data_IF_057513549389
#
_entry.id   IF_057513549389
#
_cell.length_a   1.000
_cell.length_b   1.000
_cell.length_c   1.000
_cell.angle_alpha   90.00
_cell.angle_beta   90.00
_cell.angle_gamma   90.00
#
_symmetry.space_group_name_H-M   'P 1'
#
loop_
_entity.id
_entity.type
_entity.pdbx_description
1 polymer ?
#
# COMPACT_ATOMS: atom_id res chain seq x y z
N UNK A 1 25.67 9.45 0.91
CA UNK A 1 24.61 9.92 0.20
C UNK A 1 23.43 9.88 -0.79
N UNK A 2 24.16 8.61 -1.80
CA UNK A 2 22.98 8.14 -2.59
C UNK A 2 22.29 7.40 -2.67
N UNK A 3 22.76 6.27 -1.47
CA UNK A 3 21.66 5.63 -0.95
C UNK A 3 20.52 6.49 -0.05
N UNK A 4 20.77 7.33 0.55
CA UNK A 4 19.69 7.87 1.55
C UNK A 4 19.00 8.91 0.43
N UNK A 5 19.31 9.14 -0.85
CA UNK A 5 18.83 9.53 -1.81
C UNK A 5 17.56 8.97 -2.74
N UNK A 6 18.23 7.59 -2.67
CA UNK A 6 17.17 6.48 -3.56
C UNK A 6 16.15 5.86 -2.21
N UNK A 7 16.77 5.81 -0.92
CA UNK A 7 15.27 5.77 -0.07
C UNK A 7 14.74 6.77 0.28
N UNK A 8 15.51 8.19 0.15
CA UNK A 8 14.15 8.92 0.12
C UNK A 8 12.87 9.68 -0.97
N UNK A 9 13.65 9.05 -2.19
CA UNK A 9 12.79 8.48 -3.41
C UNK A 9 11.52 7.83 -3.45
N UNK A 10 12.07 6.67 -2.82
CA UNK A 10 10.91 5.44 -2.60
C UNK A 10 10.11 5.69 -1.50
N UNK A 11 10.28 6.23 -0.31
CA UNK A 11 9.46 7.24 0.37
C UNK A 11 8.59 8.29 0.20
N UNK A 12 9.32 9.48 -0.89
CA UNK A 12 8.51 10.68 -1.44
C UNK A 12 7.59 9.78 -2.47
N UNK A 13 7.81 8.82 -3.19
CA UNK A 13 7.21 8.11 -4.02
C UNK A 13 5.41 7.48 -3.08
N UNK A 14 6.10 6.39 -2.15
CA UNK A 14 5.47 6.05 -1.26
C UNK A 14 4.07 6.88 -0.64
N UNK A 15 4.70 7.69 -0.22
CA UNK A 15 4.04 9.08 0.80
C UNK A 15 3.13 9.89 -0.02
N UNK A 16 3.18 9.93 -0.95
CA UNK A 16 2.80 11.03 -2.49
C UNK A 16 1.36 10.05 -2.77
N UNK A 17 1.69 8.59 -3.04
CA UNK A 17 0.25 7.76 -2.69
C UNK A 17 -0.37 8.15 -2.36
N UNK A 18 0.01 7.74 -0.84
CA UNK A 18 -1.16 7.52 0.06
C UNK A 18 -1.76 8.92 0.22
N UNK A 19 -0.99 10.70 -0.17
CA UNK A 19 -1.70 11.27 -0.41
C UNK A 19 -2.71 11.21 -1.67
N UNK A 20 -2.51 11.18 -2.72
CA UNK A 20 -3.63 10.68 -3.96
C UNK A 20 -4.72 9.72 -3.43
N UNK A 21 -4.01 8.91 -2.61
CA UNK A 21 -5.48 8.25 -1.96
C UNK A 21 -6.19 8.66 -1.15
N UNK A 22 -5.50 9.70 0.17
CA UNK A 22 -6.76 10.59 0.78
C UNK A 22 -7.81 11.35 0.12
N UNK A 23 -6.82 12.12 -1.03
CA UNK A 23 -7.78 13.16 -1.95
C UNK A 23 -8.89 12.15 -2.60
N UNK A 24 -8.51 10.86 -3.32
CA UNK A 24 -9.42 9.69 -3.81
C UNK A 24 -10.63 9.56 -2.59
N UNK A 25 -10.36 9.06 -1.46
CA UNK A 25 -10.87 9.11 -0.11
C UNK A 25 -12.47 10.68 -0.11
N UNK A 26 -11.31 11.65 0.19
CA UNK A 26 -12.46 12.74 -0.07
C UNK A 26 -13.23 12.93 -1.33
N UNK A 27 -12.63 12.89 -2.39
CA UNK A 27 -13.56 12.76 -3.36
C UNK A 27 -14.69 11.74 -3.97
N UNK A 28 -14.68 10.90 -3.19
CA UNK A 28 -15.57 9.62 -3.28
C UNK A 28 -16.61 10.14 -2.12
N UNK A 29 -16.14 10.44 -1.17
CA UNK A 29 -17.25 10.84 -0.18
C UNK A 29 -18.06 11.98 -0.35
N UNK A 30 -17.56 13.09 -0.98
CA UNK A 30 -17.88 14.43 -1.21
C UNK A 30 -19.18 14.04 -2.68
N UNK A 31 -19.08 12.63 -3.05
CA UNK A 31 -19.95 12.24 -4.50
C UNK A 31 -21.04 10.93 -3.74
N UNK A 32 -20.83 10.56 -2.48
CA UNK A 32 -21.31 9.11 -1.88
C UNK A 32 -22.53 8.86 -2.64
N UNK A 33 -23.83 9.81 -2.88
CA UNK A 33 -25.30 9.64 -3.01
C UNK A 33 -25.18 8.87 -4.85
N UNK A 34 -24.07 9.99 -5.57
CA UNK A 34 -24.16 9.37 -6.92
C UNK A 34 -23.66 8.27 -7.21
N UNK A 35 -22.39 8.05 -5.82
CA UNK A 35 -21.45 6.52 -6.77
C UNK A 35 -22.66 5.66 -6.31
N UNK A 36 -23.16 5.81 -5.12
CA UNK A 36 -24.27 4.64 -4.42
C UNK A 36 -25.23 4.02 -5.82
N UNK A 37 -26.07 5.04 -6.91
CA UNK A 37 -26.66 4.96 -7.79
C UNK A 37 -25.94 3.64 -8.96
N UNK A 38 -24.64 4.16 -9.31
CA UNK A 38 -23.95 3.29 -10.03
C UNK A 38 -24.05 2.15 -9.20
N UNK A 39 -24.50 0.43 -10.32
CA UNK A 39 -24.64 -0.40 -10.01
C UNK A 39 -23.54 -1.53 -10.51
N UNK A 40 -23.30 -1.81 -9.83
CA UNK A 40 -22.34 -3.81 -10.66
C UNK A 40 -23.35 -4.85 -10.96
N UNK A 41 -22.85 -5.20 -11.81
CA UNK A 41 -23.76 -6.17 -13.10
C UNK A 41 -23.67 -7.68 -12.20
N UNK A 42 -24.73 -8.43 -12.25
CA UNK A 42 -24.36 -9.85 -11.84
C UNK A 42 -24.27 -10.16 -10.28
N UNK A 43 -23.47 -11.27 -9.56
CA UNK A 43 -23.19 -11.15 -8.71
C UNK A 43 -22.82 -9.77 -7.79
N UNK A 44 -22.02 -9.28 -8.11
CA UNK A 44 -22.26 -8.01 -7.20
C UNK A 44 -22.96 -6.72 -6.76
N UNK A 45 -24.28 -7.33 -7.90
CA UNK A 45 -25.12 -6.07 -7.77
C UNK A 45 -25.63 -5.16 -6.60
N UNK A 46 -25.76 -6.30 -5.20
CA UNK A 46 -25.74 -5.71 -4.03
C UNK A 46 -24.60 -4.54 -3.53
N UNK A 47 -23.43 -4.64 -3.78
CA UNK A 47 -22.32 -3.87 -3.05
C UNK A 47 -22.40 -3.15 -3.64
N UNK A 48 -22.65 -1.49 -2.77
CA UNK A 48 -22.39 -0.29 -2.95
C UNK A 48 -21.09 -0.04 -3.71
N UNK A 49 -21.16 0.57 -4.88
CA UNK A 49 -19.86 1.47 -5.35
C UNK A 49 -18.98 2.24 -4.64
N UNK A 50 -19.44 2.84 -3.75
CA UNK A 50 -18.58 3.82 -3.07
C UNK A 50 -18.02 2.85 -1.76
N UNK A 51 -18.58 1.97 -1.28
CA UNK A 51 -17.81 0.96 -0.51
C UNK A 51 -16.44 -0.19 -1.57
N UNK A 52 -17.04 -0.71 -2.43
CA UNK A 52 -15.80 -1.07 -3.32
C UNK A 52 -14.64 -0.40 -3.95
N UNK A 53 -15.05 0.87 -3.64
CA UNK A 53 -14.07 1.83 -4.02
C UNK A 53 -13.10 2.14 -2.33
N UNK A 54 -13.78 2.70 -1.64
CA UNK A 54 -13.41 2.74 -0.31
C UNK A 54 -12.74 1.43 0.62
N UNK A 55 -13.06 -0.09 0.28
CA UNK A 55 -12.47 -0.88 0.66
C UNK A 55 -10.98 -1.41 -0.04
N UNK A 56 -10.90 -1.33 -1.03
CA UNK A 56 -9.58 -1.59 -2.15
C UNK A 56 -9.18 -0.44 -1.64
N UNK A 57 -9.49 1.04 -1.51
CA UNK A 57 -7.97 1.85 -1.31
C UNK A 57 -7.64 1.77 -0.37
N UNK A 58 -8.16 1.30 0.85
CA UNK A 58 -7.75 1.13 2.39
C UNK A 58 -7.05 -0.02 2.43
N UNK A 59 -7.22 -0.66 1.66
CA UNK A 59 -6.62 -1.95 1.28
C UNK A 59 -5.31 -1.81 0.99
N UNK A 60 -5.11 -0.57 0.10
CA UNK A 60 -3.85 -0.71 -0.84
C UNK A 60 -3.05 0.30 0.16
N UNK A 61 -3.77 1.42 0.64
CA UNK A 61 -3.56 2.30 1.71
C UNK A 61 -2.72 1.85 2.55
N UNK A 62 -3.10 0.58 3.43
CA UNK A 62 -2.43 -0.63 4.26
C UNK A 62 -0.84 -0.75 3.49
N UNK A 63 -1.31 -1.38 2.77
CA UNK A 63 -0.05 -1.86 2.17
C UNK A 63 1.23 -0.47 1.32
N UNK A 64 0.91 0.28 0.95
CA UNK A 64 1.81 1.45 0.86
C UNK A 64 2.28 1.58 2.31
N UNK A 65 1.45 1.95 2.93
CA UNK A 65 2.01 2.84 4.73
C UNK A 65 2.75 1.98 5.40
N UNK A 66 2.80 0.39 5.38
CA UNK A 66 3.59 -1.03 5.66
C UNK A 66 5.09 -0.80 5.35
N UNK A 67 4.40 -0.39 3.62
CA UNK A 67 6.48 -0.51 2.60
C UNK A 67 6.80 0.91 3.29
N UNK A 68 6.40 1.77 3.56
CA UNK A 68 6.75 3.20 3.71
C UNK A 68 7.57 2.64 5.17
N UNK A 69 6.78 2.29 5.96
CA UNK A 69 7.42 1.99 7.59
C UNK A 69 8.92 1.19 7.49
N UNK A 70 8.70 0.10 6.69
CA UNK A 70 9.52 -0.62 6.33
C UNK A 70 10.77 -0.08 5.42
N UNK A 71 10.91 0.48 4.68
CA UNK A 71 11.79 1.14 3.99
C UNK A 71 12.38 2.12 5.02
N UNK A 72 11.50 3.10 5.85
CA UNK A 72 11.65 4.37 6.50
C UNK A 72 13.27 3.79 7.65
N UNK A 73 12.69 2.47 8.65
CA UNK A 73 13.38 2.12 9.91
C UNK A 73 14.39 1.14 9.14
N UNK A 74 14.32 0.58 7.86
CA UNK A 74 15.77 -0.29 7.22
C UNK A 74 16.67 0.81 7.00
N UNK A 75 16.37 2.10 5.91
CA UNK A 75 17.65 2.77 5.47
C UNK A 75 17.66 4.26 6.46
N UNK A 76 17.15 4.62 6.79
CA UNK A 76 17.14 5.54 7.79
C UNK A 76 18.01 5.34 9.43
N UNK A 77 18.89 4.35 9.20
CA UNK A 77 19.63 3.73 10.08
C UNK A 77 20.91 4.06 10.44
N UNK A 78 21.81 4.31 12.00
CA UNK A 78 23.72 4.92 11.70
C UNK A 78 24.12 3.77 11.10
N UNK A 79 23.63 2.59 11.56
CA UNK A 79 24.43 1.49 11.02
C UNK A 79 24.92 1.15 9.48
N UNK A 80 24.31 1.87 8.61
CA UNK A 80 23.79 1.96 7.07
C UNK A 80 24.46 3.37 6.64
N UNK A 81 25.00 4.23 7.68
CA UNK A 81 25.14 5.80 7.51
C UNK A 81 26.21 6.14 8.75
N UNK A 82 27.09 5.38 8.71
CA UNK A 82 27.49 6.09 9.80
C UNK A 82 28.05 7.56 10.06
N UNK A 83 28.51 8.10 8.75
CA UNK A 83 28.79 9.61 8.40
C UNK A 83 27.70 10.82 9.09
N UNK A 84 26.48 10.17 8.93
CA UNK A 84 25.50 10.90 8.89
C UNK A 84 24.79 10.39 10.82
N UNK A 85 25.79 10.00 11.75
CA UNK A 85 24.85 9.59 12.46
C UNK A 85 24.59 10.50 13.75
N UNK A 86 25.07 11.76 13.83
CA UNK A 86 24.66 12.47 14.67
C UNK A 86 22.70 13.16 13.83
N UNK A 87 22.52 13.13 12.89
CA UNK A 87 21.88 13.91 11.93
C UNK A 87 20.84 13.20 11.82
N UNK A 88 21.03 11.39 11.82
CA UNK A 88 20.44 9.99 12.15
C UNK A 88 19.75 10.11 13.65
N UNK A 89 20.75 10.33 14.25
CA UNK A 89 20.07 10.02 16.24
C UNK A 89 19.15 11.18 16.47
N UNK A 90 19.31 12.52 15.62
CA UNK A 90 18.62 13.64 15.85
C UNK A 90 16.68 13.27 14.95
N UNK A 91 16.91 12.76 13.42
CA UNK A 91 15.97 12.36 13.22
C UNK A 91 15.02 11.39 13.80
N UNK A 92 15.66 10.51 14.61
CA UNK A 92 14.91 9.62 15.18
C UNK A 92 13.90 10.10 16.39
N UNK A 93 14.62 11.07 16.89
CA UNK A 93 14.43 11.88 18.14
C UNK A 93 12.42 12.29 17.64
N UNK A 94 12.86 13.17 16.60
CA UNK A 94 12.20 14.15 15.93
C UNK A 94 10.89 13.29 15.32
N UNK A 95 11.08 12.10 14.69
CA UNK A 95 9.99 11.21 14.44
C UNK A 95 9.76 10.32 15.39
N UNK A 96 9.86 10.24 16.61
CA UNK A 96 9.87 9.52 17.73
C UNK A 96 8.28 9.49 18.09
N UNK A 97 7.52 10.91 18.29
CA UNK A 97 6.18 10.92 18.48
C UNK A 97 5.27 10.07 17.22
N UNK A 98 5.26 10.12 16.02
CA UNK A 98 4.73 9.89 14.91
C UNK A 98 4.93 8.49 14.64
N UNK A 99 5.74 7.82 14.96
CA UNK A 99 6.51 6.29 14.76
C UNK A 99 5.64 5.79 16.08
N UNK A 100 5.83 6.33 16.97
CA UNK A 100 4.88 5.75 18.38
C UNK A 100 3.40 5.70 17.97
N UNK A 101 2.72 6.29 17.45
CA UNK A 101 1.29 6.61 16.99
C UNK A 101 1.26 5.35 15.80
N UNK A 102 2.24 4.90 15.04
CA UNK A 102 1.77 4.49 13.58
C UNK A 102 1.88 2.77 14.28
N UNK A 103 3.08 2.22 15.34
CA UNK A 103 3.48 1.28 16.26
C UNK A 103 2.24 1.08 16.78
N UNK A 104 1.59 1.93 17.47
CA UNK A 104 0.27 1.49 18.44
C UNK A 104 -0.75 0.64 17.97
N UNK A 105 -1.00 0.37 16.25
CA UNK A 105 -1.81 -0.58 15.32
C UNK A 105 -0.54 -1.70 15.56
N UNK A 106 -0.18 -2.28 16.62
CA UNK A 106 0.38 -3.83 16.48
C UNK A 106 0.36 -4.75 15.37
N UNK A 107 -0.78 -5.24 14.62
CA UNK A 107 -1.19 -5.88 13.53
C UNK A 107 -0.99 -5.18 12.39
N UNK A 108 -0.58 -4.38 12.20
CA UNK A 108 -0.03 -3.31 11.41
C UNK A 108 0.52 -4.60 9.97
N UNK A 109 1.86 -4.74 9.79
CA UNK A 109 2.38 -5.61 9.09
C UNK A 109 1.41 -6.76 8.72
N UNK A 110 1.20 -7.79 9.66
CA UNK A 110 0.33 -9.24 9.90
C UNK A 110 -0.76 -9.29 9.00
N UNK A 111 -1.70 -7.85 9.16
CA UNK A 111 -2.87 -7.83 8.38
C UNK A 111 -2.36 -7.69 7.07
N UNK A 112 -1.17 -6.71 6.09
CA UNK A 112 -0.73 -6.55 5.22
C UNK A 112 -0.22 -8.09 4.58
N UNK A 113 0.57 -9.39 4.98
CA UNK A 113 0.80 -9.83 4.86
C UNK A 113 -0.37 -11.29 5.22
N UNK A 114 -0.77 -11.14 6.01
CA UNK A 114 -2.34 -13.08 6.11
C UNK A 114 -3.15 -12.93 5.00
N UNK A 115 -3.71 -11.27 5.06
CA UNK A 115 -4.65 -10.54 4.62
C UNK A 115 -4.58 -10.05 3.19
N UNK A 116 -3.94 -9.16 3.55
CA UNK A 116 -3.54 -8.74 1.90
C UNK A 116 -2.61 -8.83 1.24
N UNK A 117 -1.81 -9.30 1.20
CA UNK A 117 -0.75 -9.83 0.47
C UNK A 117 -0.59 -11.24 -0.05
N UNK A 118 -0.71 -11.97 0.92
CA UNK A 118 -0.67 -13.27 0.57
C UNK A 118 -2.05 -14.29 1.17
N UNK A 119 -1.94 -15.77 0.74
CA UNK A 119 -3.39 -16.44 0.49
C UNK A 119 -4.32 -16.81 1.64
N UNK A 120 -4.58 -15.69 2.21
CA UNK A 120 -5.74 -16.15 3.22
C UNK A 120 -5.01 -17.39 4.39
N UNK A 121 -3.79 -16.89 4.82
CA UNK A 121 -2.84 -18.06 5.74
C UNK A 121 -2.40 -17.73 6.64
N UNK A 122 -2.05 -18.03 7.97
CA UNK A 122 -1.36 -17.81 9.21
C UNK A 122 -0.54 -19.03 9.26
N UNK A 123 0.71 -18.58 9.26
CA UNK A 123 1.36 -20.65 8.69
C UNK A 123 0.59 -20.85 7.83
N UNK A 124 0.93 -22.31 8.44
CA UNK A 124 0.18 -23.48 7.23
C UNK A 124 -1.30 -23.66 7.15
N UNK A 125 -2.22 -22.79 8.37
CA UNK A 125 -3.47 -22.59 8.14
C UNK A 125 -4.14 -21.82 7.28
N UNK A 126 -5.43 -22.10 6.78
CA UNK A 126 -6.18 -21.43 6.01
C UNK A 126 -7.24 -21.13 7.52
N UNK A 127 -7.50 -19.82 6.42
CA UNK A 127 -8.51 -18.56 7.52
C UNK A 127 -9.87 -19.28 7.25
N UNK A 128 -10.08 -20.00 5.84
CA UNK A 128 -11.12 -20.97 5.54
C UNK A 128 -12.00 -22.28 6.58
N UNK A 129 -10.85 -22.36 7.29
CA UNK A 129 -10.68 -23.88 8.28
C UNK A 129 -12.30 -23.83 8.77
N UNK A 130 -12.81 -24.63 9.12
CA UNK A 130 -13.73 -24.61 9.84
C UNK A 130 -13.59 -24.48 11.16
N UNK A 131 -12.47 -24.95 12.06
CA UNK A 131 -11.60 -24.46 13.70
C UNK A 131 -11.06 -23.76 13.47
N UNK A 132 -10.98 -22.54 12.38
CA UNK A 132 -10.40 -21.42 12.41
C UNK A 132 -10.85 -20.20 13.23
N UNK A 133 -10.64 -19.85 14.59
CA UNK A 133 -10.80 -18.78 15.46
C UNK A 133 -10.78 -17.51 15.13
N UNK A 134 -11.76 -16.76 14.88
CA UNK A 134 -12.18 -15.30 14.72
C UNK A 134 -10.76 -14.38 15.70
N UNK A 135 -9.99 -13.74 14.51
CA UNK A 135 -8.75 -12.88 14.84
C UNK A 135 -9.27 -11.28 14.69
N UNK A 136 -8.53 -10.87 15.74
CA UNK A 136 -8.98 -9.32 15.79
C UNK A 136 -7.65 -9.02 16.14
N UNK A 137 -7.46 -7.55 14.24
CA UNK A 137 -6.81 -7.30 13.89
C UNK A 137 -6.32 -6.00 14.51
N UNK A 138 -5.51 -5.21 15.67
CA UNK A 138 -5.21 -3.82 15.70
C UNK A 138 -4.65 -2.84 14.30
N UNK A 139 -5.86 -2.96 13.72
CA UNK A 139 -5.15 -1.86 12.36
C UNK A 139 -5.88 -0.80 12.41
N UNK A 140 -5.74 0.63 11.87
CA UNK A 140 -6.14 1.73 10.92
C UNK A 140 -7.43 0.88 10.17
N UNK A 141 -8.87 0.66 10.80
CA UNK A 141 -9.67 0.24 10.15
C UNK A 141 -10.90 1.37 10.02
N UNK A 142 -10.73 2.48 9.83
CA UNK A 142 -11.72 3.57 9.84
C UNK A 142 -11.21 4.31 8.59
N UNK A 143 -12.00 5.21 8.01
CA UNK A 143 -11.15 6.41 7.11
C UNK A 143 -10.71 7.69 7.89
N UNK A 144 -11.47 7.51 9.39
CA UNK A 144 -10.46 8.67 10.20
C UNK A 144 -9.03 8.35 10.63
N UNK A 145 -8.79 6.70 10.96
CA UNK A 145 -7.42 6.45 11.02
C UNK A 145 -6.41 6.19 9.62
N UNK A 146 -7.27 6.34 8.66
CA UNK A 146 -6.81 5.96 7.55
C UNK A 146 -6.11 7.27 7.37
N UNK A 147 -6.69 8.55 7.42
CA UNK A 147 -6.18 10.24 7.11
C UNK A 147 -5.13 10.31 7.97
N UNK A 148 -5.31 9.77 9.31
CA UNK A 148 -4.01 10.14 10.32
C UNK A 148 -3.04 9.22 10.28
N UNK A 149 -2.83 7.76 9.73
CA UNK A 149 -1.53 7.60 8.97
C UNK A 149 -1.08 7.99 7.95
N UNK A 150 -1.65 8.95 6.70
CA UNK A 150 -1.51 9.73 6.35
C UNK A 150 -0.90 11.04 6.39
N UNK A 151 -1.18 11.44 7.60
CA UNK A 151 -0.58 12.88 8.78
C UNK A 151 0.31 12.50 8.67
N UNK A 152 0.82 11.15 9.92
CA UNK A 152 2.04 10.80 10.12
C UNK A 152 3.12 10.56 9.04
N UNK A 153 2.55 9.88 7.96
CA UNK A 153 3.82 9.76 7.10
C UNK A 153 4.22 10.92 6.78
N UNK A 154 2.94 11.89 6.69
CA UNK A 154 3.83 13.32 5.70
C UNK A 154 4.61 14.02 6.90
N UNK A 155 4.00 13.51 8.11
CA UNK A 155 5.34 14.63 9.54
C UNK A 155 6.54 13.32 9.69
N UNK A 156 6.66 12.51 9.05
CA UNK A 156 7.87 12.00 9.25
C UNK A 156 8.76 12.30 8.30
N UNK A 157 7.95 12.41 6.48
CA UNK A 157 8.65 13.11 5.48
C UNK A 157 9.67 14.57 5.51
N UNK A 158 8.16 15.15 6.13
CA UNK A 158 9.10 16.47 6.48
C UNK A 158 9.82 16.62 7.50
N UNK A 159 10.16 15.46 8.89
CA UNK A 159 10.83 15.35 9.43
C UNK A 159 12.50 15.14 8.85
N UNK A 160 12.58 14.42 7.88
CA UNK A 160 13.42 13.92 6.90
C UNK A 160 14.17 15.31 6.00
N UNK A 161 13.59 15.92 5.77
CA UNK A 161 13.40 17.19 5.02
C UNK A 161 13.82 18.28 5.75
N UNK A 162 13.80 18.84 6.82
CA UNK A 162 14.71 19.35 7.91
C UNK A 162 15.70 18.95 8.35
N UNK A 163 15.60 17.97 8.22
CA UNK A 163 17.23 17.12 9.17
C UNK A 163 18.14 16.98 7.34
N UNK A 164 17.67 16.58 6.28
CA UNK A 164 18.40 16.29 5.00
C UNK A 164 17.85 17.11 3.99
N UNK A 165 17.89 18.23 3.84
CA UNK A 165 17.48 19.07 2.66
C UNK A 165 17.76 19.08 1.58
N UNK A 166 19.39 19.07 1.65
CA UNK A 166 19.68 18.21 0.54
C UNK A 166 19.43 17.21 -0.64
N UNK A 167 18.78 16.24 0.21
CA UNK A 167 17.92 15.38 -0.20
C UNK A 167 16.53 15.75 -1.33
N UNK A 168 16.12 16.83 -1.00
CA UNK A 168 14.71 17.73 -2.11
C UNK A 168 15.80 18.43 -2.43
N UNK A 169 16.71 19.03 -2.69
CA UNK A 169 17.49 19.77 -3.89
C UNK A 169 18.10 18.57 -4.84
N UNK A 170 18.51 17.77 -4.70
CA UNK A 170 19.05 16.33 -5.38
C UNK A 170 17.63 15.60 -6.03
N UNK A 171 16.03 15.76 -5.69
CA UNK A 171 15.46 15.04 -6.13
C UNK A 171 14.64 15.59 -7.50
N UNK A 172 14.86 14.85 -8.57
CA UNK A 172 14.36 15.28 -10.04
C UNK A 172 13.12 14.92 -10.13
N UNK A 173 12.21 15.92 -10.11
CA UNK A 173 10.56 15.75 -10.91
C UNK A 173 9.83 15.02 -11.77
N UNK A 174 10.93 15.10 -12.52
CA UNK A 174 10.86 14.47 -13.89
C UNK A 174 10.91 12.91 -14.06
N UNK A 175 11.56 12.49 -12.70
CA UNK A 175 12.16 11.01 -12.27
C UNK A 175 10.85 10.21 -12.18
N UNK A 176 10.40 9.21 -13.23
CA UNK A 176 8.96 8.64 -12.42
C UNK A 176 9.16 6.74 -12.90
N UNK A 177 8.64 6.09 -11.75
CA UNK A 177 8.90 4.65 -11.93
C UNK A 177 8.83 4.01 -13.18
N UNK A 178 7.52 4.68 -14.26
CA UNK A 178 7.35 4.04 -15.54
C UNK A 178 8.49 4.02 -16.35
N UNK A 179 9.38 5.47 -16.67
CA UNK A 179 10.38 5.46 -16.98
C UNK A 179 12.01 4.31 -16.63
N UNK A 180 11.60 3.16 -15.82
CA UNK A 180 12.07 2.43 -15.18
C UNK A 180 11.77 1.44 -15.73
N UNK A 181 10.51 0.73 -16.62
CA UNK A 181 9.99 -0.22 -17.22
C UNK A 181 9.26 -0.49 -18.22
N UNK A 182 9.90 -1.34 -19.06
CA UNK A 182 9.28 -1.57 -20.53
C UNK A 182 7.83 -2.93 -20.03
N UNK A 183 6.81 -2.44 -20.98
CA UNK A 183 5.94 -3.39 -20.80
C UNK A 183 5.77 -3.89 -22.16
N UNK A 184 5.60 -4.73 -22.80
CA UNK A 184 5.37 -5.99 -24.03
C UNK A 184 3.41 -5.34 -23.69
N UNK A 185 2.76 -4.95 -24.93
CA UNK A 185 1.20 -4.64 -25.39
C UNK A 185 0.92 -5.74 -26.78
N UNK A 186 0.80 -7.35 -26.00
CA UNK A 186 0.85 -7.87 -27.32
C UNK A 186 -0.78 -7.52 -27.42
N UNK A 187 -1.40 -7.89 -28.39
CA UNK A 187 -2.87 -7.97 -29.62
C UNK A 187 -3.29 -9.07 -28.69
N UNK A 188 -4.28 -8.48 -28.18
CA UNK A 188 -4.98 -10.15 -27.22
C UNK A 188 -6.71 -9.81 -27.52
N UNK A 189 -7.20 -10.82 -27.82
CA UNK A 189 -8.58 -11.52 -28.16
C UNK A 189 -8.70 -12.32 -27.06
N UNK A 190 -9.40 -11.34 -26.37
CA UNK A 190 -10.16 -12.12 -24.66
C UNK A 190 -10.77 -13.26 -24.91
N UNK A 191 -11.97 -13.15 -25.87
CA UNK A 191 -12.71 -14.07 -26.56
C UNK A 191 -12.30 -15.12 -27.11
N UNK A 192 -11.46 -14.90 -27.92
CA UNK A 192 -11.13 -16.32 -28.37
C UNK A 192 -10.02 -16.92 -27.87
N UNK A 193 -9.15 -16.49 -26.65
CA UNK A 193 -8.34 -16.98 -25.48
C UNK A 193 -8.90 -17.72 -24.60
N UNK A 194 -10.18 -17.35 -24.06
CA UNK A 194 -11.33 -18.50 -23.42
C UNK A 194 -11.91 -19.43 -24.23
N UNK A 195 -12.16 -19.04 -25.57
CA UNK A 195 -12.40 -20.14 -26.50
C UNK A 195 -11.67 -21.48 -26.29
N UNK A 196 -10.47 -20.47 -26.38
CA UNK A 196 -8.92 -21.95 -26.88
C UNK A 196 -8.67 -22.98 -25.94
N UNK A 197 -9.00 -21.69 -24.23
CA UNK A 197 -8.81 -22.63 -23.02
C UNK A 197 -9.65 -23.60 -22.76
N UNK A 198 -10.72 -23.27 -23.10
CA UNK A 198 -12.44 -23.84 -22.63
C UNK A 198 -11.81 -25.83 -23.42
N UNK A 199 -11.50 -25.67 -25.04
CA UNK A 199 -11.46 -25.94 -26.15
C UNK A 199 -10.49 -27.63 -25.30
N UNK A 200 -9.04 -26.64 -24.84
CA UNK A 200 -8.12 -27.25 -24.37
C UNK A 200 -8.68 -28.35 -23.15
N UNK A 201 -9.07 -28.00 -22.05
CA UNK A 201 -10.04 -28.38 -20.98
C UNK A 201 -10.99 -29.27 -21.41
N UNK A 202 -11.82 -29.30 -22.41
CA UNK A 202 -12.72 -30.66 -22.35
C UNK A 202 -11.78 -31.42 -22.87
N UNK A 203 -10.97 -31.37 -24.18
CA UNK A 203 -10.07 -32.59 -25.02
C UNK A 203 -9.69 -33.66 -23.63
N UNK A 204 -8.99 -32.66 -22.50
CA UNK A 204 -8.30 -33.19 -21.52
C UNK A 204 -9.64 -34.04 -20.63
N UNK A 205 -10.40 -33.59 -20.10
CA UNK A 205 -11.71 -34.02 -19.55
C UNK A 205 -11.94 -35.23 -20.21
N UNK A 206 -12.26 -35.52 -21.65
CA UNK A 206 -12.77 -36.20 -22.44
C UNK A 206 -11.93 -37.70 -22.68
N UNK A 207 -10.56 -37.28 -22.21
CA UNK A 207 -9.63 -38.60 -22.05
C UNK A 207 -9.46 -39.19 -20.70
N UNK A 208 -10.37 -38.79 -19.93
CA UNK A 208 -10.05 -39.74 -18.28
C UNK A 208 -11.77 -39.62 -17.97
#
# INVERSE_FOLDING_TARGET
MQRLLESYKTLLHLGTQMIFFNEVYKTYRDNEDYLNKVKFENHYAKLPFAKAISGSLQNYSHIIACSFIDEYNKEFTVSKHPDFSKRLKRLKQITKPALKRLNSWSDFKNYRNYILAHNYRIGDKSIFADDFKPIIFNVPHTNAETILVVELIKIITTCINLEFPELLEEFDWNDNVLLKMKFNYPAINVENEIVNIWNQINLIKHNY
#
